data_IF_895257882660
#
_entry.id   IF_895257882660
#
_cell.length_a   1.000
_cell.length_b   1.000
_cell.length_c   1.000
_cell.angle_alpha   90.00
_cell.angle_beta   90.00
_cell.angle_gamma   90.00
#
_symmetry.space_group_name_H-M   'P 1'
#
loop_
_entity.id
_entity.type
_entity.pdbx_description
1 polymer ?
#
# COMPACT_ATOMS: atom_id res chain seq x y z
N UNK A 1 7.26 -2.49 -31.89
CA UNK A 1 6.97 -1.41 -30.97
C UNK A 1 6.22 -0.77 -31.09
N UNK A 2 5.04 -0.75 -31.59
CA UNK A 2 3.85 -0.16 -31.87
C UNK A 2 3.01 -1.11 -30.32
N UNK A 3 2.99 -1.94 -30.30
CA UNK A 3 1.91 -3.06 -30.32
C UNK A 3 1.63 -3.17 -28.48
N UNK A 4 2.01 -2.50 -28.16
CA UNK A 4 1.87 -1.83 -26.47
C UNK A 4 1.08 -0.55 -26.19
N UNK A 5 0.79 0.10 -27.49
CA UNK A 5 0.00 1.39 -27.03
C UNK A 5 -1.46 1.38 -26.81
N UNK A 6 -2.09 0.27 -27.42
CA UNK A 6 -4.08 -0.18 -27.30
C UNK A 6 -3.67 -0.67 -25.37
N UNK A 7 -2.41 -0.96 -25.15
CA UNK A 7 -2.92 -2.02 -23.74
C UNK A 7 -2.73 -0.76 -22.56
N UNK A 8 -1.88 0.46 -22.97
CA UNK A 8 -1.91 1.05 -22.20
C UNK A 8 -3.34 2.34 -22.09
N UNK A 9 -4.05 1.99 -23.19
CA UNK A 9 -5.36 2.78 -23.03
C UNK A 9 -6.32 2.25 -22.48
N UNK A 10 -5.94 0.67 -22.41
CA UNK A 10 -7.01 -0.06 -21.92
C UNK A 10 -6.98 0.53 -20.05
N UNK A 11 -5.43 0.26 -20.14
CA UNK A 11 -5.40 -0.01 -18.59
C UNK A 11 -5.60 1.34 -17.85
N UNK A 12 -5.44 2.50 -18.40
CA UNK A 12 -5.67 4.18 -18.33
C UNK A 12 -7.45 4.34 -17.88
N UNK A 13 -8.51 3.90 -18.89
CA UNK A 13 -9.35 3.68 -18.90
C UNK A 13 -9.93 2.40 -17.90
N UNK A 14 -9.52 1.59 -17.73
CA UNK A 14 -9.37 0.96 -16.07
C UNK A 14 -9.08 1.60 -15.00
N UNK A 15 -8.08 2.05 -14.94
CA UNK A 15 -7.85 2.68 -13.67
C UNK A 15 -8.65 3.99 -13.20
N UNK A 16 -9.23 5.06 -14.30
CA UNK A 16 -10.19 6.16 -14.32
C UNK A 16 -11.49 5.44 -13.79
N UNK A 17 -12.13 3.89 -14.97
CA UNK A 17 -13.16 3.69 -14.16
C UNK A 17 -13.40 3.02 -12.54
N UNK A 18 -12.39 2.79 -11.89
CA UNK A 18 -12.00 2.34 -10.43
C UNK A 18 -12.12 3.46 -9.95
N UNK A 19 -10.96 4.50 -10.37
CA UNK A 19 -11.31 5.84 -9.13
C UNK A 19 -12.65 6.30 -9.53
N UNK A 20 -13.37 6.60 -10.65
CA UNK A 20 -15.11 6.72 -10.71
C UNK A 20 -15.73 6.09 -9.58
N UNK A 21 -15.32 4.63 -9.74
CA UNK A 21 -16.42 4.06 -9.43
C UNK A 21 -16.22 3.98 -7.06
N UNK A 22 -15.07 4.00 -7.14
CA UNK A 22 -14.34 4.51 -5.73
C UNK A 22 -14.96 6.12 -4.86
N UNK A 23 -15.51 7.27 -6.17
CA UNK A 23 -15.44 8.14 -5.83
C UNK A 23 -17.23 8.36 -5.83
N UNK A 24 -18.09 7.09 -6.76
CA UNK A 24 -19.10 7.15 -6.13
C UNK A 24 -19.42 6.64 -5.17
N UNK A 25 -19.17 5.35 -4.65
CA UNK A 25 -19.28 4.78 -3.67
C UNK A 25 -18.84 5.79 -1.74
N UNK A 26 -17.94 6.68 -2.22
CA UNK A 26 -17.66 7.59 -0.60
C UNK A 26 -18.79 8.62 -1.21
N UNK A 27 -19.07 9.28 -2.69
CA UNK A 27 -20.56 10.08 -2.16
C UNK A 27 -21.55 9.34 -1.99
N UNK A 28 -22.11 7.91 -1.98
CA UNK A 28 -23.39 7.76 -2.33
C UNK A 28 -23.98 7.53 -0.61
N UNK A 29 -23.20 7.83 0.25
CA UNK A 29 -23.53 8.24 1.62
C UNK A 29 -23.30 9.38 2.20
N UNK A 30 -24.67 9.65 1.98
CA UNK A 30 -25.15 11.59 2.76
C UNK A 30 -24.36 11.64 3.88
N UNK A 31 -24.66 10.60 4.35
CA UNK A 31 -23.51 10.90 5.83
C UNK A 31 -22.17 11.05 5.98
N UNK A 32 -21.88 11.27 4.70
CA UNK A 32 -20.53 10.88 5.04
C UNK A 32 -19.87 12.83 4.72
N UNK A 33 -21.09 13.53 4.07
CA UNK A 33 -20.49 14.84 3.84
C UNK A 33 -20.56 15.69 5.27
N UNK A 34 -21.89 14.86 6.07
CA UNK A 34 -22.64 15.45 7.12
C UNK A 34 -21.49 14.98 8.50
N UNK A 35 -21.15 14.02 8.86
CA UNK A 35 -20.77 13.60 10.01
C UNK A 35 -19.31 13.41 10.13
N UNK A 36 -18.30 13.89 9.94
CA UNK A 36 -16.78 13.35 9.53
C UNK A 36 -16.44 13.16 11.21
N UNK A 37 -16.87 13.30 12.27
CA UNK A 37 -16.19 12.51 13.10
C UNK A 37 -16.59 10.76 13.48
N UNK A 38 -17.39 10.27 13.37
CA UNK A 38 -17.83 9.29 13.34
C UNK A 38 -17.27 8.24 12.21
N UNK A 39 -16.79 7.63 13.01
CA UNK A 39 -15.73 6.31 11.85
C UNK A 39 -16.72 5.75 11.62
N UNK A 40 -16.83 5.70 10.12
CA UNK A 40 -18.48 4.28 9.25
C UNK A 40 -17.48 3.26 9.13
N UNK A 41 -18.58 2.02 9.06
CA UNK A 41 -18.02 1.09 7.95
C UNK A 41 -17.35 0.92 7.22
N UNK A 42 -18.08 2.05 6.43
CA UNK A 42 -17.17 2.24 4.55
C UNK A 42 -15.97 3.20 4.46
N UNK A 43 -15.41 3.56 5.68
CA UNK A 43 -13.79 4.27 6.48
C UNK A 43 -13.29 2.96 6.27
N UNK A 44 -13.90 2.44 7.53
CA UNK A 44 -12.57 1.13 7.73
C UNK A 44 -12.43 0.19 7.26
N UNK A 45 -13.33 -0.09 6.02
CA UNK A 45 -12.95 -1.00 4.89
C UNK A 45 -12.26 0.13 3.66
N UNK A 46 -12.54 1.17 3.56
CA UNK A 46 -11.78 1.81 2.67
C UNK A 46 -10.67 2.55 3.04
N UNK A 47 -10.46 2.21 4.26
CA UNK A 47 -8.76 2.85 5.14
C UNK A 47 -8.10 1.88 5.09
N UNK A 48 -8.35 0.07 4.76
CA UNK A 48 -7.56 -1.23 4.19
C UNK A 48 -6.87 -1.38 2.92
N UNK A 49 -7.30 -0.53 2.17
CA UNK A 49 -7.35 -0.39 0.38
C UNK A 49 -5.76 0.31 0.33
N UNK A 50 -5.59 1.31 0.82
CA UNK A 50 -4.21 1.97 0.58
C UNK A 50 -3.20 1.40 1.14
N UNK A 51 -3.06 0.49 2.47
CA UNK A 51 -2.08 -0.57 2.57
C UNK A 51 -1.71 -1.29 1.22
N UNK A 52 -2.58 -1.88 0.24
CA UNK A 52 -2.45 -2.72 -0.73
C UNK A 52 -0.99 -2.81 -1.24
N UNK A 53 -1.17 -1.28 -1.16
CA UNK A 53 0.41 -0.53 -2.51
C UNK A 53 1.47 -0.98 -1.68
N UNK A 54 1.67 -0.43 -0.07
CA UNK A 54 2.83 -1.07 0.58
C UNK A 54 3.30 -2.70 0.83
N UNK A 55 2.08 -3.68 0.47
CA UNK A 55 2.59 -5.20 0.50
C UNK A 55 2.64 -5.49 -0.55
N UNK A 56 2.05 -5.05 -1.74
CA UNK A 56 2.52 -5.71 -2.81
C UNK A 56 4.25 -4.87 -3.37
N UNK A 57 4.47 -3.71 -2.70
CA UNK A 57 6.35 -3.50 -2.97
C UNK A 57 6.83 -4.23 -1.72
N UNK A 58 6.47 -4.56 -0.73
CA UNK A 58 7.51 -5.61 0.34
C UNK A 58 7.16 -6.90 -0.43
N UNK A 59 5.93 -7.51 -0.61
CA UNK A 59 6.65 -8.92 -1.34
C UNK A 59 7.15 -8.77 -2.93
N UNK A 60 7.03 -7.91 -3.69
CA UNK A 60 8.42 -7.46 -4.55
C UNK A 60 9.73 -8.04 -4.12
N UNK A 61 10.23 -7.08 -3.59
CA UNK A 61 11.33 -6.66 -2.73
C UNK A 61 11.62 -7.77 -2.06
N UNK A 62 10.82 -8.47 -1.45
CA UNK A 62 11.88 -9.57 0.06
C UNK A 62 11.01 -10.78 -0.26
N UNK A 63 10.00 -11.28 -0.60
CA UNK A 63 9.18 -12.26 -0.36
C UNK A 63 9.43 -13.60 -1.56
N UNK A 64 10.30 -13.44 -2.77
CA UNK A 64 10.82 -14.27 -3.29
C UNK A 64 11.98 -14.76 -3.17
N UNK A 65 12.69 -14.04 -2.06
CA UNK A 65 13.95 -14.63 -1.55
C UNK A 65 13.45 -14.68 -0.35
N UNK A 66 13.14 -15.08 0.35
CA UNK A 66 12.99 -15.59 1.78
C UNK A 66 11.57 -16.81 2.20
N UNK A 67 10.52 -16.91 1.55
CA UNK A 67 9.37 -17.47 1.11
C UNK A 67 9.79 -19.17 0.80
N UNK A 68 10.90 -19.26 -0.25
CA UNK A 68 11.13 -20.39 -0.51
C UNK A 68 11.92 -21.59 0.86
N UNK A 69 12.16 -20.72 2.12
CA UNK A 69 12.81 -20.94 3.05
C UNK A 69 11.94 -21.40 4.45
N UNK A 70 10.97 -20.81 4.02
CA UNK A 70 9.51 -21.27 4.65
C UNK A 70 8.98 -22.43 5.06
N UNK A 71 8.49 -23.22 6.51
CA UNK A 71 8.25 -23.92 6.35
C UNK A 71 6.45 -24.06 5.50
N UNK A 72 5.62 -25.51 5.68
CA UNK A 72 4.34 -25.08 5.18
C UNK A 72 4.03 -25.40 4.15
N UNK A 73 4.77 -24.96 2.73
CA UNK A 73 4.76 -24.49 1.47
C UNK A 73 4.06 -23.18 1.18
N UNK A 74 4.54 -22.26 2.30
CA UNK A 74 3.98 -20.86 2.40
C UNK A 74 4.31 -20.51 0.76
N UNK A 75 5.58 -20.64 0.00
CA UNK A 75 5.69 -20.75 -1.28
C UNK A 75 4.55 -20.50 -2.30
N UNK A 76 4.02 -22.40 -2.47
CA UNK A 76 3.24 -22.84 -3.12
C UNK A 76 1.64 -21.58 -3.34
N UNK A 77 1.44 -21.09 -1.32
CA UNK A 77 0.40 -20.31 -1.13
C UNK A 77 0.53 -18.78 -2.24
N UNK A 78 1.92 -18.36 -2.06
CA UNK A 78 1.95 -17.20 -2.35
C UNK A 78 2.12 -17.06 -3.92
N UNK A 79 2.17 -17.90 -4.39
CA UNK A 79 2.32 -18.62 -5.96
C UNK A 79 0.70 -18.57 -6.51
N UNK A 80 0.40 -19.04 -5.90
CA UNK A 80 -1.47 -19.10 -6.40
C UNK A 80 -2.00 -18.11 -6.00
N UNK A 81 -1.58 -17.19 -4.55
CA UNK A 81 -2.83 -15.97 -4.58
C UNK A 81 -2.15 -14.70 -4.97
N UNK A 82 -0.80 -14.44 -4.19
CA UNK A 82 -0.14 -12.61 -4.59
C UNK A 82 0.71 -13.06 -5.61
N UNK A 83 1.53 -14.21 -6.18
CA UNK A 83 2.50 -13.99 -7.76
C UNK A 83 1.71 -13.66 -8.17
N UNK A 84 0.26 -13.33 -8.67
CA UNK A 84 0.08 -12.85 -10.16
C UNK A 84 -0.38 -11.20 -9.74
N UNK A 85 -0.55 -10.63 -8.86
CA UNK A 85 -1.02 -9.48 -8.24
C UNK A 85 0.54 -9.02 -8.20
N UNK A 86 1.52 -9.37 -7.54
CA UNK A 86 3.07 -8.88 -7.67
C UNK A 86 3.71 -8.83 -9.37
N UNK A 87 3.59 -9.93 -10.07
CA UNK A 87 3.77 -9.88 -11.23
C UNK A 87 3.00 -8.53 -12.13
N UNK A 88 2.06 -8.58 -11.75
CA UNK A 88 1.19 -7.19 -12.92
C UNK A 88 1.83 -5.93 -12.09
N UNK A 89 1.86 -5.94 -11.10
CA UNK A 89 2.60 -4.83 -10.11
C UNK A 89 4.09 -4.42 -11.03
N UNK A 90 5.06 -5.45 -10.98
CA UNK A 90 6.44 -5.28 -11.74
C UNK A 90 6.22 -5.24 -12.71
N UNK A 91 5.36 -5.37 -13.64
CA UNK A 91 5.97 -5.60 -15.02
C UNK A 91 4.95 -4.33 -15.66
N UNK A 92 4.08 -3.38 -14.37
CA UNK A 92 3.86 -2.20 -15.07
C UNK A 92 4.53 -1.26 -13.86
N UNK A 93 5.89 -0.98 -14.03
CA UNK A 93 7.13 0.04 -12.81
C UNK A 93 5.67 1.33 -12.46
N UNK A 94 5.44 2.17 -13.88
CA UNK A 94 4.06 3.18 -13.61
C UNK A 94 3.18 2.98 -12.79
N UNK A 95 2.66 2.33 -12.46
CA UNK A 95 1.60 1.62 -11.63
C UNK A 95 1.49 2.00 -10.03
N UNK A 96 2.60 2.02 -9.35
CA UNK A 96 2.92 1.97 -8.14
C UNK A 96 2.92 3.64 -7.88
N UNK A 97 3.53 4.47 -8.82
CA UNK A 97 3.33 5.69 -9.12
C UNK A 97 2.00 6.55 -8.99
N UNK A 98 1.38 5.80 -10.34
CA UNK A 98 -0.15 5.93 -10.72
C UNK A 98 -0.98 6.35 -9.40
N UNK A 99 -1.05 5.09 -8.70
CA UNK A 99 -1.61 4.41 -7.75
C UNK A 99 -1.69 5.57 -6.46
N UNK A 100 0.18 5.90 -6.25
CA UNK A 100 0.36 6.68 -5.30
C UNK A 100 -0.54 8.53 -5.83
N UNK A 101 -0.59 8.81 -6.72
CA UNK A 101 -0.84 10.04 -7.02
C UNK A 101 -2.18 10.08 -6.99
N UNK A 102 -2.97 8.91 -6.91
CA UNK A 102 -4.53 8.72 -7.02
C UNK A 102 -5.02 8.19 -5.45
N UNK A 103 -4.04 7.93 -4.98
CA UNK A 103 -4.55 7.84 -2.97
C UNK A 103 -4.54 9.42 -2.77
N UNK A 104 -3.37 10.01 -3.09
CA UNK A 104 -2.61 11.48 -2.05
C UNK A 104 -4.09 12.22 -2.80
N UNK A 105 -4.13 12.25 -4.92
CA UNK A 105 -5.20 13.37 -4.45
C UNK A 105 -6.67 13.17 -4.43
N UNK A 106 -7.28 11.89 -4.39
CA UNK A 106 -8.50 11.39 -3.80
C UNK A 106 -8.94 11.53 -2.07
N UNK A 107 -7.47 11.73 -1.36
CA UNK A 107 -7.94 11.23 0.15
C UNK A 107 -7.38 12.81 0.94
N UNK A 108 -6.00 12.76 0.24
CA UNK A 108 -5.10 13.79 1.31
C UNK A 108 -5.13 15.22 0.68
N UNK A 109 -4.98 15.71 -0.32
CA UNK A 109 -5.26 17.12 -0.85
C UNK A 109 -5.93 17.79 0.45
N UNK A 110 -5.68 19.03 0.35
CA UNK A 110 -6.52 20.36 1.16
C UNK A 110 -7.79 20.37 0.63
N UNK A 111 -7.72 20.54 -0.91
CA UNK A 111 -9.27 20.66 -2.04
C UNK A 111 -9.40 19.08 -2.45
N UNK A 112 -9.45 17.94 -1.67
CA UNK A 112 -9.70 16.62 -2.15
C UNK A 112 -11.06 16.29 -3.01
N UNK A 113 -11.67 15.74 -3.75
CA UNK A 113 -12.96 15.47 -4.11
C UNK A 113 -13.64 14.76 -3.62
N UNK A 114 -13.11 13.64 -2.36
CA UNK A 114 -13.68 13.19 -1.07
C UNK A 114 -13.80 14.33 -0.08
N UNK A 115 -14.84 14.24 0.77
CA UNK A 115 -14.38 15.13 1.76
C UNK A 115 -13.65 14.11 3.06
N UNK A 116 -12.78 15.15 3.45
CA UNK A 116 -12.00 15.10 4.17
C UNK A 116 -12.47 14.61 5.87
N UNK A 117 -12.09 13.24 5.44
CA UNK A 117 -12.41 12.34 6.25
C UNK A 117 -10.97 12.54 7.31
N UNK A 118 -10.97 12.27 8.86
CA UNK A 118 -9.07 12.35 9.50
C UNK A 118 -8.77 10.70 9.23
N UNK A 119 -9.99 10.28 9.83
CA UNK A 119 -9.78 8.62 9.83
C UNK A 119 -8.81 8.17 8.38
N UNK A 120 -9.52 8.13 7.64
CA UNK A 120 -9.35 7.76 6.27
C UNK A 120 -8.04 8.48 5.62
N UNK A 121 -7.59 9.79 6.03
CA UNK A 121 -6.45 10.61 5.67
C UNK A 121 -5.38 10.11 6.23
N UNK A 122 -5.46 9.62 7.63
CA UNK A 122 -4.48 9.32 8.35
C UNK A 122 -3.89 7.95 7.72
N UNK A 123 -4.81 6.98 7.95
CA UNK A 123 -4.68 5.73 6.75
C UNK A 123 -3.85 5.60 5.62
N UNK A 124 -4.31 6.63 4.96
CA UNK A 124 -4.23 6.43 3.35
C UNK A 124 -3.04 7.24 3.42
N UNK A 125 -2.38 8.68 4.00
CA UNK A 125 -0.65 9.04 4.42
C UNK A 125 0.02 7.55 5.12
N UNK A 126 -0.40 6.93 6.34
CA UNK A 126 0.82 6.02 6.22
C UNK A 126 0.94 4.77 5.84
N UNK A 127 -0.42 4.33 4.83
CA UNK A 127 0.10 3.57 3.83
C UNK A 127 1.22 4.05 3.10
N UNK A 128 1.12 5.14 2.57
CA UNK A 128 1.90 6.19 1.38
C UNK A 128 3.27 5.97 2.37
N UNK A 129 3.47 6.38 3.12
CA UNK A 129 4.84 6.16 4.04
C UNK A 129 5.24 4.87 4.24
N UNK A 130 4.60 3.76 4.46
CA UNK A 130 4.77 2.46 4.33
C UNK A 130 5.75 2.49 3.25
N UNK A 131 4.99 2.53 2.02
CA UNK A 131 5.27 2.39 0.75
C UNK A 131 6.13 3.14 0.32
N UNK A 132 6.51 4.11 0.50
CA UNK A 132 7.80 5.32 0.47
C UNK A 132 9.24 4.53 1.51
N UNK A 133 9.14 3.92 2.32
CA UNK A 133 9.98 3.21 3.51
C UNK A 133 10.27 1.66 2.44
N UNK A 134 9.31 1.25 2.61
CA UNK A 134 9.27 -0.29 1.86
C UNK A 134 10.57 0.03 0.32
N UNK A 135 9.97 0.49 -0.39
CA UNK A 135 10.80 1.28 -2.04
C UNK A 135 12.13 1.71 -1.19
N UNK A 136 11.88 2.47 -0.72
CA UNK A 136 13.97 3.09 -0.21
C UNK A 136 14.48 1.62 0.40
N UNK A 137 14.29 1.38 1.32
CA UNK A 137 14.81 -0.11 1.64
C UNK A 137 14.82 -1.73 1.21
N UNK A 138 13.78 -1.61 0.04
CA UNK A 138 14.03 -2.91 -1.12
C UNK A 138 14.79 -2.65 -1.75
N UNK A 139 15.15 -0.99 -2.43
CA UNK A 139 16.10 -0.27 -3.22
C UNK A 139 17.73 -0.79 -2.20
N UNK A 140 17.83 0.25 -1.21
CA UNK A 140 18.92 -0.39 -0.46
C UNK A 140 19.57 -1.63 -0.70
N UNK A 141 18.43 -2.57 -0.71
CA UNK A 141 18.90 -4.19 -0.12
C UNK A 141 19.29 -4.84 -1.36
N UNK A 142 18.91 -4.03 -2.65
CA UNK A 142 18.67 -4.69 -3.90
C UNK A 142 20.73 -4.66 -4.66
N UNK A 143 20.76 -2.48 -4.06
CA UNK A 143 22.30 -2.10 -4.13
C UNK A 143 23.33 -2.72 -3.40
N UNK A 144 23.00 -4.10 -2.58
CA UNK A 144 23.91 -4.64 -1.74
C UNK A 144 24.48 -5.71 -2.79
N UNK A 145 25.63 -6.03 -2.75
CA UNK A 145 26.58 -6.58 -3.43
C UNK A 145 25.92 -8.20 -3.28
N UNK A 146 26.17 -8.87 -3.97
CA UNK A 146 25.34 -10.35 -4.61
C UNK A 146 25.65 -11.49 -3.35
N UNK A 147 26.96 -11.44 -3.29
CA UNK A 147 27.47 -11.89 -2.01
C UNK A 147 27.09 -11.85 -0.70
N UNK A 148 26.76 -10.82 -0.42
CA UNK A 148 26.09 -10.55 0.90
C UNK A 148 24.75 -10.39 0.95
N UNK A 149 24.10 -10.45 -0.44
CA UNK A 149 22.49 -11.04 -0.29
C UNK A 149 22.37 -12.49 -0.27
N UNK A 150 23.07 -13.43 -0.38
CA UNK A 150 22.78 -14.79 -0.63
C UNK A 150 23.65 -15.64 0.62
N UNK A 151 24.44 -14.23 1.93
CA UNK A 151 24.68 -15.15 3.20
C UNK A 151 23.95 -15.08 4.00
N UNK A 152 24.36 -15.48 4.98
CA UNK A 152 23.71 -15.91 6.13
C UNK A 152 22.86 -14.60 6.78
N UNK A 153 24.08 -13.52 6.59
CA UNK A 153 23.30 -12.19 6.86
C UNK A 153 22.63 -11.25 6.65
N UNK A 154 22.93 -11.68 4.82
CA UNK A 154 21.88 -11.03 3.94
C UNK A 154 20.20 -11.76 4.36
N UNK A 155 20.47 -12.86 4.34
CA UNK A 155 18.88 -13.58 4.83
C UNK A 155 18.28 -12.93 6.09
N UNK A 156 19.05 -12.91 6.84
CA UNK A 156 18.56 -12.44 8.10
C UNK A 156 18.03 -10.95 8.54
N UNK A 157 18.63 -10.27 7.18
CA UNK A 157 18.43 -8.98 6.95
C UNK A 157 16.68 -8.87 6.41
N UNK A 158 17.00 -9.73 4.99
CA UNK A 158 16.25 -9.76 4.01
C UNK A 158 14.62 -10.42 5.26
N UNK A 159 15.13 -11.38 6.17
CA UNK A 159 13.84 -12.00 6.80
C UNK A 159 13.09 -10.79 7.85
N UNK A 160 13.97 -10.04 8.07
CA UNK A 160 13.66 -9.46 9.12
C UNK A 160 12.74 -8.21 8.66
N UNK A 161 13.26 -7.52 7.55
CA UNK A 161 12.62 -6.34 6.47
C UNK A 161 10.90 -6.92 5.99
N UNK A 162 10.91 -8.19 5.88
CA UNK A 162 9.71 -9.04 4.75
C UNK A 162 8.83 -8.80 6.39
N UNK A 163 9.66 -9.37 7.56
CA UNK A 163 8.73 -9.36 9.04
C UNK A 163 8.18 -7.90 9.09
N UNK A 164 8.93 -6.92 9.10
CA UNK A 164 8.66 -5.84 9.50
C UNK A 164 7.42 -4.94 7.92
N UNK A 165 7.30 -5.49 6.82
CA UNK A 165 6.62 -5.35 6.48
C UNK A 165 5.48 -5.91 6.71
N UNK A 166 5.38 -7.11 6.65
CA UNK A 166 4.23 -7.93 7.18
C UNK A 166 3.22 -7.54 8.28
N UNK A 167 3.95 -7.29 9.76
CA UNK A 167 3.59 -6.96 11.13
C UNK A 167 3.19 -5.58 11.16
N UNK A 168 3.88 -4.60 10.02
CA UNK A 168 3.06 -3.17 10.52
C UNK A 168 2.06 -3.02 9.64
N UNK A 169 1.90 -3.98 8.09
CA UNK A 169 0.63 -3.67 7.35
C UNK A 169 -0.79 -4.56 8.13
N UNK A 170 -0.06 -5.49 8.55
CA UNK A 170 -1.34 -6.82 9.26
C UNK A 170 -1.85 -5.96 10.56
N UNK A 171 -1.06 -5.02 10.99
CA UNK A 171 -1.33 -4.54 12.39
C UNK A 171 -2.21 -3.12 11.99
N UNK A 172 -1.92 -2.31 11.05
CA UNK A 172 -2.57 -1.27 10.60
C UNK A 172 -4.07 -1.61 10.06
N UNK A 173 -3.89 -2.53 9.21
CA UNK A 173 -5.68 -3.66 8.82
C UNK A 173 -5.94 -3.85 10.04
N UNK A 174 -5.68 -4.56 10.97
CA UNK A 174 -6.60 -5.12 11.96
C UNK A 174 -6.74 -3.65 12.95
N UNK A 175 -5.96 -2.55 13.20
CA UNK A 175 -6.72 -1.53 13.16
C UNK A 175 -7.49 -0.88 12.44
N UNK A 176 -7.56 -0.71 11.63
CA UNK A 176 -8.38 -0.17 10.70
C UNK A 176 -9.73 -0.38 10.84
N UNK A 177 -10.12 -2.19 10.14
CA UNK A 177 -10.21 -3.12 11.76
C UNK A 177 -11.03 -2.48 12.53
N UNK A 178 -11.02 -2.35 13.39
CA UNK A 178 -11.31 -1.95 14.70
C UNK A 178 -12.00 -0.37 14.63
N UNK A 179 -11.62 0.61 13.64
CA UNK A 179 -12.04 1.73 13.94
C UNK A 179 -10.57 2.37 14.47
N UNK A 180 -9.70 2.28 14.56
CA UNK A 180 -9.02 3.06 15.39
C UNK A 180 -7.56 3.36 14.83
N UNK A 181 -6.75 4.41 14.98
CA UNK A 181 -5.61 4.31 14.78
C UNK A 181 -4.50 3.61 14.73
N UNK A 182 -4.15 3.04 14.01
CA UNK A 182 -2.59 2.54 14.34
C UNK A 182 -1.78 3.40 14.47
N UNK A 183 -0.95 2.76 15.56
CA UNK A 183 0.53 3.21 15.88
C UNK A 183 1.46 2.48 16.35
N UNK A 184 2.32 2.48 14.96
CA UNK A 184 3.00 2.52 14.21
C UNK A 184 4.46 3.59 14.66
N UNK A 185 5.65 3.11 15.54
CA UNK A 185 6.55 3.89 15.79
C UNK A 185 7.07 4.81 14.94
N UNK A 186 7.26 6.19 14.96
CA UNK A 186 8.04 7.15 14.02
C UNK A 186 7.03 7.41 13.49
N UNK A 187 6.23 6.00 12.16
CA UNK A 187 5.75 6.37 10.94
C UNK A 187 4.49 7.27 11.11
N UNK A 188 3.50 6.45 13.01
CA UNK A 188 2.42 7.16 12.67
C UNK A 188 2.49 8.72 13.28
N UNK A 189 3.61 8.98 13.86
CA UNK A 189 3.68 10.25 14.62
C UNK A 189 3.74 11.11 13.12
N UNK A 190 5.06 11.43 12.33
CA UNK A 190 5.27 11.66 11.30
C UNK A 190 3.97 11.86 10.31
N UNK A 191 2.91 10.99 10.22
CA UNK A 191 1.68 10.96 9.53
C UNK A 191 0.99 11.99 10.24
N UNK A 192 0.90 12.07 11.87
CA UNK A 192 0.22 13.38 12.41
C UNK A 192 0.31 14.65 12.03
N UNK A 193 1.79 14.73 12.25
CA UNK A 193 2.66 16.41 12.13
C UNK A 193 2.26 16.73 10.58
N UNK A 194 2.18 15.43 9.67
CA UNK A 194 1.59 15.83 8.55
C UNK A 194 0.04 16.40 8.42
N UNK A 195 -1.07 15.84 9.41
CA UNK A 195 -1.79 16.13 8.63
C UNK A 195 -2.51 17.58 9.89
N UNK A 196 -1.78 17.43 11.02
CA UNK A 196 -1.63 19.01 12.10
C UNK A 196 -1.41 20.03 11.38
N UNK A 197 -0.16 19.68 10.11
CA UNK A 197 0.20 21.15 9.33
C UNK A 197 -0.45 21.71 9.10
N UNK A 198 -0.54 23.10 8.79
CA UNK A 198 -1.50 24.24 8.45
C UNK A 198 -1.09 23.98 6.77
#
# INVERSE_FOLDING_TARGET
MLNSFPYWVVISILVATLIFGIYQLYSADPNFYVNTRSITLVDRLGSIVPYGLPLLEGLQNFGQQILPDYPFNLMSIYKKTFMPLVIFYVTHPALAFIIFFVLYYLFVRAKSPIPSRPFVRFNVLQAILLFLINSLLGSAFRALPMEFKVSLYGLIVCNTLFWFVLSTIGYAIFKSLEGKYARIPVISQAVKIQIDSP
#
